data_IF_432736324924
#
_entry.id   IF_432736324924
#
_cell.length_a   1.000
_cell.length_b   1.000
_cell.length_c   1.000
_cell.angle_alpha   90.00
_cell.angle_beta   90.00
_cell.angle_gamma   90.00
#
_symmetry.space_group_name_H-M   'P 1'
#
loop_
_entity.id
_entity.type
_entity.pdbx_description
1 polymer ?
#
# COMPACT_ATOMS: atom_id res chain seq x y z
N UNK A 1 5.14 10.96 -2.50
CA UNK A 1 4.93 10.89 -1.02
C UNK A 1 6.69 11.28 -0.72
N UNK A 2 6.79 11.49 0.56
CA UNK A 2 8.13 11.98 1.60
C UNK A 2 8.36 10.82 2.00
N UNK A 3 9.59 10.82 2.78
CA UNK A 3 10.31 9.59 3.43
C UNK A 3 8.91 9.06 4.76
N UNK A 4 8.47 9.98 5.25
CA UNK A 4 7.63 10.02 6.96
C UNK A 4 6.40 9.71 6.17
N UNK A 5 5.89 9.92 4.97
CA UNK A 5 4.22 9.40 4.52
C UNK A 5 4.44 7.53 4.02
N UNK A 6 5.58 7.57 3.57
CA UNK A 6 5.62 6.37 3.26
C UNK A 6 5.65 5.12 4.31
N UNK A 7 6.32 5.82 5.72
CA UNK A 7 6.73 5.18 7.10
C UNK A 7 5.32 4.86 7.50
N UNK A 8 4.29 5.72 7.65
CA UNK A 8 2.92 5.90 8.27
C UNK A 8 2.23 5.11 7.24
N UNK A 9 2.15 5.46 5.80
CA UNK A 9 1.66 4.30 5.13
C UNK A 9 1.45 2.72 5.53
N UNK A 10 3.11 2.53 5.62
CA UNK A 10 3.22 1.10 6.08
C UNK A 10 3.25 1.03 7.34
N UNK A 11 2.77 1.50 8.34
CA UNK A 11 3.15 0.99 9.60
C UNK A 11 1.25 1.30 10.12
N UNK A 12 0.24 2.25 9.18
CA UNK A 12 -1.34 2.19 9.74
C UNK A 12 -1.82 0.64 9.15
N UNK A 13 -0.65 -0.25 8.20
CA UNK A 13 -1.59 -1.09 7.09
C UNK A 13 -0.66 -1.82 8.40
N UNK A 14 0.04 -1.76 9.44
CA UNK A 14 0.92 -2.77 10.87
C UNK A 14 1.30 -3.45 9.41
N UNK A 15 1.93 -3.37 8.37
CA UNK A 15 2.74 -4.04 7.55
C UNK A 15 4.36 -3.92 8.13
N UNK A 16 5.34 -5.16 7.79
CA UNK A 16 6.77 -5.28 8.52
C UNK A 16 7.37 -4.56 7.05
N UNK A 17 8.69 -4.02 6.65
CA UNK A 17 9.57 -3.78 6.20
C UNK A 17 9.30 -4.80 4.58
N UNK A 18 9.74 -6.03 5.06
CA UNK A 18 9.70 -7.05 4.17
C UNK A 18 8.73 -7.44 3.87
N UNK A 19 6.92 -7.50 4.44
CA UNK A 19 5.94 -7.50 4.02
C UNK A 19 5.55 -6.31 2.66
N UNK A 20 5.76 -5.35 2.81
CA UNK A 20 5.53 -3.61 2.29
C UNK A 20 6.45 -4.21 0.74
N UNK A 21 7.72 -4.54 1.15
CA UNK A 21 8.64 -4.70 0.03
C UNK A 21 8.08 -5.54 -1.08
N UNK A 22 7.32 -6.42 -0.16
CA UNK A 22 7.40 -7.86 -0.83
C UNK A 22 5.65 -7.37 -2.00
N UNK A 23 5.44 -6.53 -1.51
CA UNK A 23 4.06 -5.84 -2.13
C UNK A 23 4.02 -4.83 -3.30
N UNK A 24 5.36 -4.06 -2.91
CA UNK A 24 6.01 -3.47 -4.04
C UNK A 24 6.92 -3.98 -4.86
N UNK A 25 7.56 -5.47 -4.96
CA UNK A 25 8.25 -5.63 -5.31
C UNK A 25 9.61 -5.32 -5.61
N UNK A 26 9.70 -4.85 -4.50
CA UNK A 26 11.44 -4.24 -3.65
C UNK A 26 11.97 -5.25 -2.49
N UNK A 27 12.91 -4.93 -1.81
CA UNK A 27 13.59 -5.38 -0.93
C UNK A 27 13.32 -4.53 0.26
N UNK A 28 13.27 -5.54 1.39
CA UNK A 28 13.06 -4.58 3.26
C UNK A 28 14.02 -3.52 2.64
N UNK A 29 15.08 -3.86 2.30
CA UNK A 29 16.07 -3.23 2.33
C UNK A 29 16.25 -1.62 1.37
N UNK A 30 15.58 -1.78 0.45
CA UNK A 30 15.19 -0.49 -0.86
C UNK A 30 13.58 0.11 0.09
N UNK A 31 12.98 -0.28 1.03
CA UNK A 31 11.82 0.72 1.29
C UNK A 31 12.58 0.86 2.79
N UNK A 32 13.17 0.88 3.48
CA UNK A 32 14.01 1.41 4.91
C UNK A 32 15.13 2.17 4.26
N UNK A 33 15.70 2.22 3.21
CA UNK A 33 16.32 3.37 2.38
C UNK A 33 15.04 4.30 1.97
N UNK A 34 14.05 4.31 1.37
CA UNK A 34 12.86 5.14 0.98
C UNK A 34 12.44 5.69 2.47
N UNK A 35 12.21 5.18 3.36
CA UNK A 35 11.79 5.76 4.71
C UNK A 35 12.79 6.70 5.91
N UNK A 36 14.04 6.55 5.06
CA UNK A 36 15.08 6.78 5.49
C UNK A 36 15.26 8.21 4.29
N UNK A 37 14.98 8.39 3.67
CA UNK A 37 14.86 9.42 2.18
C UNK A 37 16.44 9.22 1.56
N UNK A 38 17.02 8.15 1.53
CA UNK A 38 18.26 7.81 1.43
C UNK A 38 18.52 7.28 0.11
N UNK A 39 17.03 6.86 -0.71
CA UNK A 39 17.10 6.44 -2.09
C UNK A 39 15.33 6.88 -2.03
N UNK A 40 14.80 7.02 -3.52
CA UNK A 40 13.40 7.48 -4.20
C UNK A 40 12.94 5.81 -4.28
N UNK A 41 11.56 5.56 -3.94
CA UNK A 41 10.96 4.87 -5.07
C UNK A 41 10.94 4.27 -6.36
N UNK A 42 10.86 3.89 -7.20
CA UNK A 42 10.58 3.96 -8.65
C UNK A 42 8.96 4.51 -9.20
N UNK A 43 8.79 4.32 -9.79
CA UNK A 43 7.46 5.07 -10.51
C UNK A 43 6.13 4.42 -10.29
N UNK A 44 6.35 3.40 -10.37
CA UNK A 44 5.32 2.06 -10.46
C UNK A 44 5.20 2.04 -8.90
N UNK A 45 5.82 1.99 -8.06
CA UNK A 45 6.05 1.80 -6.13
C UNK A 45 5.40 3.27 -6.08
N UNK A 46 5.85 4.31 -6.41
CA UNK A 46 5.35 5.35 -5.60
C UNK A 46 3.89 5.52 -6.57
N UNK A 47 3.71 5.36 -7.46
CA UNK A 47 2.37 5.61 -7.73
C UNK A 47 1.33 4.68 -7.52
N UNK A 48 1.74 3.18 -6.98
CA UNK A 48 0.73 2.39 -6.05
C UNK A 48 0.58 2.70 -4.52
N UNK A 49 1.69 3.44 -4.05
CA UNK A 49 1.46 3.85 -2.57
C UNK A 49 0.76 4.99 -2.55
N UNK A 50 0.53 5.90 -3.63
CA UNK A 50 -0.16 7.16 -3.37
C UNK A 50 -1.86 6.61 -3.82
N UNK A 51 -2.15 5.86 -4.79
CA UNK A 51 -3.30 5.36 -4.40
C UNK A 51 -3.67 4.64 -3.72
N UNK A 52 -3.06 3.57 -2.95
CA UNK A 52 -3.16 3.02 -1.86
C UNK A 52 -3.59 3.84 -0.73
N UNK A 53 -3.18 4.93 -0.41
CA UNK A 53 -2.86 5.77 0.59
C UNK A 53 -4.37 6.79 0.51
N UNK A 54 -4.02 7.56 -0.64
CA UNK A 54 -5.83 7.62 -1.33
C UNK A 54 -6.79 6.78 -0.61
N UNK A 55 -7.00 5.54 -1.45
CA UNK A 55 -8.04 4.98 -0.82
C UNK A 55 -7.89 4.25 0.85
N UNK A 56 -7.08 4.60 1.60
CA UNK A 56 -7.26 4.02 2.76
C UNK A 56 -7.75 5.43 3.96
N UNK A 57 -7.17 7.08 3.24
CA UNK A 57 -7.34 7.98 3.51
C UNK A 57 -9.24 7.83 3.49
N UNK A 58 -9.66 7.96 2.48
CA UNK A 58 -11.11 7.62 1.79
C UNK A 58 -12.14 6.90 2.66
N UNK A 59 -11.54 5.49 2.96
CA UNK A 59 -12.08 4.56 3.69
C UNK A 59 -12.04 5.15 5.37
N UNK A 60 -10.97 5.46 5.92
CA UNK A 60 -10.96 6.10 7.13
C UNK A 60 -11.97 7.15 7.27
N UNK A 61 -12.35 8.27 6.10
CA UNK A 61 -13.72 8.98 6.10
C UNK A 61 -14.84 8.59 6.29
N UNK A 62 -14.77 7.75 5.65
CA UNK A 62 -16.38 6.86 5.70
C UNK A 62 -16.34 6.11 6.44
N UNK A 63 -15.71 5.66 7.75
CA UNK A 63 -15.34 4.68 8.63
C UNK A 63 -15.43 3.54 8.03
N UNK A 64 -15.16 3.17 7.20
CA UNK A 64 -15.10 1.86 6.54
C UNK A 64 -13.45 0.95 6.31
N UNK A 65 -12.81 2.23 7.08
CA UNK A 65 -10.82 1.20 7.46
C UNK A 65 -10.72 0.30 7.16
N UNK A 66 -11.86 -0.63 8.46
CA UNK A 66 -11.51 -1.99 8.50
C UNK A 66 -11.98 -3.01 7.45
N UNK A 67 -13.50 -2.70 6.66
CA UNK A 67 -13.21 -3.33 5.49
C UNK A 67 -12.56 -3.22 4.47
N UNK A 68 -12.13 -2.31 4.35
CA UNK A 68 -10.97 -1.43 3.78
C UNK A 68 -9.45 -2.46 3.46
N UNK A 69 -9.37 -2.65 4.83
CA UNK A 69 -7.85 -3.30 5.43
C UNK A 69 -8.03 -4.72 5.26
N UNK A 70 -9.79 -5.42 5.36
CA UNK A 70 -9.57 -7.01 5.24
C UNK A 70 -9.82 -6.69 3.38
N UNK A 71 -10.48 -6.65 2.69
CA UNK A 71 -10.25 -6.34 1.51
C UNK A 71 -8.67 -6.44 0.54
N UNK A 72 -8.08 -5.10 1.34
CA UNK A 72 -6.48 -5.60 0.93
C UNK A 72 -5.79 -6.85 1.34
N UNK A 73 -6.08 -7.61 2.49
CA UNK A 73 -5.56 -8.99 3.13
C UNK A 73 -6.30 -9.93 1.99
N UNK A 74 -7.53 -10.14 2.11
CA UNK A 74 -7.90 -10.74 0.84
C UNK A 74 -7.37 -10.93 -0.50
N UNK A 75 -7.37 -9.65 -0.91
CA UNK A 75 -6.29 -9.43 -2.64
C UNK A 75 -5.25 -9.93 -2.65
N UNK A 76 -4.54 -9.97 -1.69
CA UNK A 76 -3.31 -9.71 -1.14
C UNK A 76 -3.05 -11.30 -1.36
N UNK A 77 -3.68 -12.22 0.12
CA UNK A 77 -3.27 -13.94 0.10
C UNK A 77 -4.53 -14.76 -1.52
N UNK A 78 -5.11 -13.86 -1.99
CA UNK A 78 -5.23 -14.97 -2.87
C UNK A 78 -4.91 -14.72 -4.23
N UNK A 79 -4.70 -13.25 -4.94
CA UNK A 79 -3.63 -13.21 -6.06
C UNK A 79 -2.28 -12.52 -5.88
N UNK A 80 -2.29 -12.24 -4.50
CA UNK A 80 -0.56 -11.44 -4.79
C UNK A 80 -0.86 -10.19 -4.63
N UNK A 81 0.58 -9.55 -5.71
CA UNK A 81 0.33 -8.06 -6.03
C UNK A 81 -0.78 -7.90 -7.15
N UNK A 82 -0.80 -8.59 -8.28
CA UNK A 82 -1.69 -8.53 -9.40
C UNK A 82 -3.40 -8.29 -8.63
N UNK A 83 -3.54 -8.99 -7.84
CA UNK A 83 -5.37 -9.01 -7.18
C UNK A 83 -4.85 -7.27 -6.40
N UNK A 84 -4.12 -7.09 -5.90
CA UNK A 84 -4.06 -5.91 -4.74
C UNK A 84 -4.17 -4.93 -6.20
N UNK A 85 -3.27 -4.85 -6.75
CA UNK A 85 -3.39 -3.89 -8.11
C UNK A 85 -4.93 -3.47 -8.97
N UNK A 86 -5.27 -4.63 -9.04
CA UNK A 86 -6.53 -4.59 -9.01
C UNK A 86 -7.61 -3.81 -8.51
N UNK A 87 -7.71 -4.57 -7.38
CA UNK A 87 -8.31 -4.35 -6.22
C UNK A 87 -8.19 -2.53 -5.96
N UNK A 88 -6.56 -1.74 -6.15
CA UNK A 88 -6.50 -0.68 -6.08
C UNK A 88 -7.23 0.46 -7.03
N UNK A 89 -7.34 -0.55 -8.29
CA UNK A 89 -7.12 0.64 -9.54
C UNK A 89 -8.17 0.60 -10.23
N UNK A 90 -9.44 -0.55 -9.70
CA UNK A 90 -10.61 -0.98 -10.37
C UNK A 90 -11.74 0.04 -9.77
N UNK A 91 -12.43 0.34 -10.75
CA UNK A 91 -13.78 1.62 -10.33
C UNK A 91 -14.87 1.71 -9.96
N UNK A 92 -14.80 0.15 -9.96
CA UNK A 92 -15.99 -0.87 -9.78
C UNK A 92 -16.64 -1.15 -8.47
N UNK A 93 -17.51 -0.34 -7.10
CA UNK A 93 -17.83 -0.22 -6.21
C UNK A 93 -19.14 -0.78 -6.73
N UNK A 94 -19.14 -1.97 -7.19
CA UNK A 94 -20.79 -2.68 -7.21
C UNK A 94 -20.82 -3.74 -6.74
N UNK A 95 -20.64 -4.88 -5.44
CA UNK A 95 -21.87 -5.49 -4.97
C UNK A 95 -22.34 -5.16 -3.90
#
# INVERSE_FOLDING_TARGET
>A
MNPEEIKQLREELSWSLAKFGKYFGVTAQAVLKWERGTSLPNDFALASMIQLKRRLDEAKGNNQKQQFINGLKQALLTGGIIALLTYLFNQDDSL
#
